data_IF_483225165135
#
_entry.id   IF_483225165135
#
_cell.length_a   1.000
_cell.length_b   1.000
_cell.length_c   1.000
_cell.angle_alpha   90.00
_cell.angle_beta   90.00
_cell.angle_gamma   90.00
#
_symmetry.space_group_name_H-M   'P 1'
#
loop_
_entity.id
_entity.type
_entity.pdbx_description
1 polymer ?
#
# COMPACT_ATOMS: atom_id res chain seq x y z
N UNK A 1 68.57 17.85 23.77
CA UNK A 1 68.02 18.18 22.30
C UNK A 1 66.79 19.38 22.83
N UNK A 2 67.39 20.49 22.27
CA UNK A 2 66.06 21.63 22.97
C UNK A 2 65.73 22.57 21.31
N UNK A 3 64.33 21.84 21.16
CA UNK A 3 63.52 22.27 19.84
C UNK A 3 63.43 23.85 20.43
N UNK A 4 63.79 25.37 19.80
CA UNK A 4 63.07 26.44 19.61
C UNK A 4 62.26 26.40 18.75
N UNK A 5 60.93 26.74 19.31
CA UNK A 5 59.41 27.05 18.83
C UNK A 5 59.75 28.67 18.47
N UNK A 6 59.89 28.82 17.49
CA UNK A 6 59.85 30.24 17.23
C UNK A 6 58.53 30.81 17.07
N UNK A 7 57.80 31.57 17.58
CA UNK A 7 56.45 32.15 17.58
C UNK A 7 56.37 33.41 16.39
N UNK A 8 56.15 32.95 15.38
CA UNK A 8 55.95 34.50 14.00
C UNK A 8 54.30 34.54 14.27
N UNK A 9 54.76 36.32 15.17
CA UNK A 9 53.58 36.65 15.38
C UNK A 9 52.92 37.52 14.09
N UNK A 10 52.23 36.28 12.68
CA UNK A 10 52.12 37.26 11.72
C UNK A 10 50.61 37.67 12.05
N UNK A 11 50.58 38.81 12.46
CA UNK A 11 49.43 39.76 12.76
C UNK A 11 48.56 40.04 11.38
N UNK A 12 47.90 39.17 10.88
CA UNK A 12 47.25 39.68 9.71
C UNK A 12 46.18 40.54 9.72
N UNK A 13 46.13 41.81 9.17
CA UNK A 13 45.41 42.72 8.72
C UNK A 13 43.96 42.17 8.52
N UNK A 14 43.21 41.54 9.42
CA UNK A 14 41.86 41.65 8.93
C UNK A 14 40.99 42.59 7.92
N UNK A 15 41.23 42.20 6.52
CA UNK A 15 40.85 42.80 5.63
C UNK A 15 38.94 42.75 6.07
N UNK A 16 38.55 44.35 6.58
CA UNK A 16 37.46 44.85 6.35
C UNK A 16 37.10 44.30 5.20
N UNK A 17 36.42 43.33 5.28
CA UNK A 17 35.37 42.98 4.24
C UNK A 17 34.21 43.58 3.90
N UNK A 18 34.55 44.31 3.06
CA UNK A 18 32.83 45.54 2.69
C UNK A 18 31.94 44.56 2.80
N UNK A 19 31.23 44.68 3.57
CA UNK A 19 29.96 43.83 3.92
C UNK A 19 29.02 44.70 2.52
N UNK A 20 29.16 43.73 1.41
CA UNK A 20 28.59 44.33 0.56
C UNK A 20 26.83 44.31 0.77
N UNK A 21 26.22 45.42 -0.02
CA UNK A 21 24.98 46.04 0.50
C UNK A 21 23.79 44.75 0.31
N UNK A 22 24.23 43.84 -0.14
CA UNK A 22 22.88 42.66 -0.49
C UNK A 22 22.84 42.09 1.22
N UNK A 23 24.39 41.93 2.06
CA UNK A 23 23.43 41.51 3.17
C UNK A 23 22.50 42.41 4.45
N UNK A 24 22.02 43.58 4.02
CA UNK A 24 21.25 44.02 4.33
C UNK A 24 19.82 43.92 3.95
N UNK A 25 20.00 43.31 2.76
CA UNK A 25 18.51 42.37 1.88
C UNK A 25 18.15 41.16 2.59
N UNK A 26 19.51 40.84 3.13
CA UNK A 26 19.19 38.85 3.74
C UNK A 26 18.91 39.30 4.63
N UNK A 27 18.91 39.90 5.97
CA UNK A 27 18.07 40.35 6.87
C UNK A 27 16.57 40.66 6.79
N UNK A 28 16.26 41.18 6.09
CA UNK A 28 14.63 41.01 5.06
C UNK A 28 13.97 39.67 4.99
N UNK A 29 14.61 38.90 4.51
CA UNK A 29 14.08 38.02 3.73
C UNK A 29 13.88 36.48 4.71
N UNK A 30 14.14 36.89 6.08
CA UNK A 30 13.68 35.98 7.24
C UNK A 30 12.49 36.49 7.86
N UNK A 31 12.38 37.82 8.34
CA UNK A 31 10.88 37.57 8.36
C UNK A 31 10.01 37.68 7.20
N UNK A 32 10.29 37.90 6.48
CA UNK A 32 9.10 37.31 5.17
C UNK A 32 8.94 35.81 5.29
N UNK A 33 10.26 35.27 5.24
CA UNK A 33 10.25 33.65 5.19
C UNK A 33 9.59 33.47 6.19
N UNK A 34 9.84 33.71 7.68
CA UNK A 34 8.74 33.18 8.62
C UNK A 34 7.54 33.54 8.44
N UNK A 35 6.80 34.42 8.12
CA UNK A 35 5.60 34.60 7.62
C UNK A 35 5.10 33.77 6.39
N UNK A 36 5.51 33.76 5.87
CA UNK A 36 5.29 32.93 4.58
C UNK A 36 5.03 30.96 5.00
N UNK A 37 6.19 31.18 5.78
CA UNK A 37 5.76 29.37 7.37
C UNK A 37 4.78 29.62 7.67
N UNK A 38 4.67 30.27 8.78
CA UNK A 38 3.43 30.56 9.37
C UNK A 38 2.51 30.84 9.04
N UNK A 39 2.21 31.37 7.99
CA UNK A 39 1.30 31.29 6.93
C UNK A 39 0.58 30.06 6.18
N UNK A 40 1.85 29.26 5.61
CA UNK A 40 1.64 27.87 5.21
C UNK A 40 1.13 27.09 6.57
N UNK A 41 1.49 27.18 7.30
CA UNK A 41 1.17 26.26 8.72
C UNK A 41 -0.36 26.70 8.97
N UNK A 42 -0.65 27.63 9.05
CA UNK A 42 -2.13 28.23 9.52
C UNK A 42 -2.79 27.40 8.57
N UNK A 43 -2.61 27.83 7.34
CA UNK A 43 -3.15 27.35 6.22
C UNK A 43 -3.49 25.90 6.47
N UNK A 44 -2.28 24.91 6.37
CA UNK A 44 -2.68 23.95 6.84
C UNK A 44 -3.65 23.18 7.80
N UNK A 45 -2.95 23.49 9.23
CA UNK A 45 -3.72 23.97 10.64
C UNK A 45 -5.18 23.66 10.09
N UNK A 46 -5.88 24.57 9.20
CA UNK A 46 -7.41 24.84 8.83
C UNK A 46 -7.76 24.10 8.02
N UNK A 47 -7.22 23.47 7.31
CA UNK A 47 -7.00 22.32 6.36
C UNK A 47 -7.42 20.68 7.09
N UNK A 48 -6.75 20.54 8.00
CA UNK A 48 -7.27 19.56 8.95
C UNK A 48 -8.27 19.59 9.92
N UNK A 49 -8.98 18.48 8.99
CA UNK A 49 -10.27 18.21 9.57
C UNK A 49 -10.39 17.98 11.58
N UNK A 50 -11.12 18.33 12.12
CA UNK A 50 -10.97 18.70 13.67
C UNK A 50 -11.27 17.48 14.04
N UNK A 51 -11.30 16.64 15.38
CA UNK A 51 -11.75 15.57 16.26
C UNK A 51 -13.37 15.09 15.96
N UNK A 52 -14.25 16.05 15.80
CA UNK A 52 -15.44 15.79 15.84
C UNK A 52 -15.93 15.12 14.63
N UNK A 53 -14.86 16.30 13.10
CA UNK A 53 -15.43 16.07 12.28
C UNK A 53 -15.49 14.45 11.80
N UNK A 54 -13.88 14.04 12.34
CA UNK A 54 -13.08 12.37 12.02
C UNK A 54 -14.00 11.71 13.20
N UNK A 55 -14.89 11.61 14.28
CA UNK A 55 -15.93 11.00 15.02
C UNK A 55 -17.30 11.40 14.45
N UNK A 56 -17.96 12.06 13.54
CA UNK A 56 -18.58 12.00 12.61
C UNK A 56 -18.54 11.04 11.92
N UNK A 57 -17.62 11.54 11.01
CA UNK A 57 -17.15 10.42 9.75
C UNK A 57 -16.72 9.13 9.90
N UNK A 58 -16.88 8.73 11.31
CA UNK A 58 -16.61 7.53 11.48
C UNK A 58 -17.38 6.99 11.80
N UNK A 59 -18.24 7.69 12.70
CA UNK A 59 -19.68 7.14 13.08
C UNK A 59 -20.36 6.82 12.20
N UNK A 60 -20.82 7.75 11.08
CA UNK A 60 -21.27 7.57 9.81
C UNK A 60 -21.02 6.19 9.03
N UNK A 61 -19.61 6.24 9.15
CA UNK A 61 -18.98 4.84 7.91
C UNK A 61 -19.37 3.50 8.92
N UNK A 62 -19.10 3.36 10.27
CA UNK A 62 -19.65 2.41 11.43
C UNK A 62 -20.84 2.21 11.25
N UNK A 63 -21.90 3.08 11.21
CA UNK A 63 -23.19 2.56 11.35
C UNK A 63 -23.97 1.97 9.88
N UNK A 64 -23.47 2.05 8.77
CA UNK A 64 -23.59 1.84 7.61
C UNK A 64 -22.83 0.42 7.16
N UNK A 65 -22.23 -0.12 7.93
CA UNK A 65 -21.09 -1.08 7.89
C UNK A 65 -21.57 -2.35 7.60
N UNK A 66 -21.27 -3.19 7.15
CA UNK A 66 -21.40 -4.30 6.73
C UNK A 66 -20.20 -5.44 6.30
N UNK A 67 -20.72 -6.76 6.65
CA UNK A 67 -19.77 -7.77 6.64
C UNK A 67 -18.85 -7.80 5.04
N UNK A 68 -18.00 -7.69 4.88
CA UNK A 68 -17.19 -7.71 3.51
C UNK A 68 -17.50 -6.41 3.23
N UNK A 69 -17.18 -5.24 3.53
CA UNK A 69 -17.30 -4.00 3.42
C UNK A 69 -15.59 -3.44 3.38
N UNK A 70 -15.16 -2.69 2.43
CA UNK A 70 -14.33 -2.15 2.29
C UNK A 70 -14.06 -0.67 2.62
N UNK A 71 -13.05 -0.28 3.59
CA UNK A 71 -12.93 0.99 3.67
C UNK A 71 -11.36 1.32 2.76
N UNK A 72 -11.31 2.18 1.75
CA UNK A 72 -10.47 3.28 1.30
C UNK A 72 -10.42 4.87 2.11
N UNK A 73 -8.80 5.30 2.21
CA UNK A 73 -8.85 6.76 2.67
C UNK A 73 -7.55 7.27 2.30
N UNK A 74 -7.79 8.69 1.50
CA UNK A 74 -7.74 9.06 0.49
C UNK A 74 -7.36 10.87 0.85
N UNK A 75 -6.34 11.20 0.72
CA UNK A 75 -5.21 10.64 0.49
C UNK A 75 -4.31 10.07 1.65
N UNK A 76 -3.65 9.28 1.37
CA UNK A 76 -2.57 8.66 2.25
C UNK A 76 -1.88 8.77 3.39
N UNK A 77 -1.71 9.63 2.84
CA UNK A 77 -0.53 10.55 4.26
C UNK A 77 -1.24 11.24 5.63
N UNK A 78 -3.08 11.17 5.41
CA UNK A 78 -3.86 12.20 6.03
C UNK A 78 -3.35 11.50 7.30
N UNK A 79 -3.29 12.04 8.18
CA UNK A 79 -3.84 11.86 9.85
C UNK A 79 -5.10 11.40 10.69
N UNK A 80 -5.55 10.45 9.88
CA UNK A 80 -7.08 10.23 10.08
C UNK A 80 -6.39 9.45 11.85
N UNK A 81 -7.48 9.00 12.41
CA UNK A 81 -7.11 8.71 13.55
C UNK A 81 -7.46 7.15 13.60
N UNK A 82 -6.78 6.20 12.85
CA UNK A 82 -6.48 5.09 12.19
C UNK A 82 -6.89 4.08 13.50
N UNK A 83 -6.15 4.05 14.66
CA UNK A 83 -6.69 3.28 15.78
C UNK A 83 -8.00 3.48 16.38
N UNK A 84 -8.61 4.18 16.27
CA UNK A 84 -9.71 4.56 16.41
C UNK A 84 -10.58 4.02 15.39
N UNK A 85 -10.21 4.16 14.34
CA UNK A 85 -10.96 3.49 12.59
C UNK A 85 -11.10 2.09 12.94
N UNK A 86 -9.93 1.69 13.36
CA UNK A 86 -9.83 0.25 13.79
C UNK A 86 -10.54 -0.52 14.78
N UNK A 87 -9.86 0.00 15.72
CA UNK A 87 -10.55 0.08 17.24
C UNK A 87 -12.77 -0.05 17.20
N UNK A 88 -13.59 0.62 16.35
CA UNK A 88 -14.31 1.11 15.96
C UNK A 88 -15.05 -0.25 15.34
N UNK A 89 -14.21 -0.45 14.22
CA UNK A 89 -14.57 -1.31 13.39
C UNK A 89 -14.34 -2.81 13.36
N UNK A 90 -13.53 -2.91 14.34
CA UNK A 90 -13.31 -4.31 14.72
C UNK A 90 -13.73 -5.03 15.93
N UNK A 91 -14.93 -3.89 17.02
CA UNK A 91 -15.96 -4.46 17.27
C UNK A 91 -17.11 -4.80 16.67
N UNK A 92 -17.11 -4.43 15.04
CA UNK A 92 -18.60 -5.19 14.85
C UNK A 92 -18.18 -6.70 13.67
N UNK A 93 -17.21 -6.91 14.34
CA UNK A 93 -16.57 -8.58 13.31
C UNK A 93 -16.27 -8.23 11.88
N UNK A 94 -15.85 -6.48 11.84
CA UNK A 94 -14.97 -6.51 10.91
C UNK A 94 -13.09 -7.21 11.64
N UNK A 95 -13.27 -8.70 11.23
CA UNK A 95 -12.00 -9.35 11.28
C UNK A 95 -11.29 -8.20 9.99
N UNK A 96 -10.21 -7.71 10.72
CA UNK A 96 -9.52 -6.55 10.25
C UNK A 96 -8.99 -6.53 8.22
N UNK A 97 -10.21 -6.72 7.97
CA UNK A 97 -10.06 -6.98 6.29
C UNK A 97 -10.71 -6.17 5.59
N UNK A 98 -11.90 -5.70 5.68
CA UNK A 98 -12.02 -4.28 5.04
C UNK A 98 -11.43 -3.39 5.07
N UNK A 99 -9.86 -3.26 5.77
CA UNK A 99 -9.25 -1.86 5.83
C UNK A 99 -8.67 -1.85 4.53
N UNK A 100 -8.57 -1.01 3.94
CA UNK A 100 -8.39 -0.87 2.51
C UNK A 100 -6.92 -0.24 3.31
N UNK A 101 -5.64 0.04 3.16
CA UNK A 101 -5.10 0.93 3.83
C UNK A 101 -4.75 2.03 2.81
N UNK A 102 -4.25 3.17 3.46
CA UNK A 102 -3.93 4.07 2.61
C UNK A 102 -2.87 3.83 1.43
N UNK A 103 -3.72 3.52 0.28
CA UNK A 103 -2.61 3.34 -0.61
C UNK A 103 -3.06 4.81 -2.07
N UNK A 104 -2.02 4.97 -2.20
CA UNK A 104 -1.98 6.69 -3.21
C UNK A 104 -3.23 6.31 -4.42
N UNK A 105 -2.71 4.88 -4.90
CA UNK A 105 -3.67 4.71 -5.91
C UNK A 105 -3.74 3.17 -5.53
N UNK A 106 -4.84 2.62 -5.49
CA UNK A 106 -5.02 1.23 -5.60
C UNK A 106 -4.91 0.53 -6.42
N UNK A 107 -4.43 -0.49 -6.84
CA UNK A 107 -4.70 -2.13 -7.48
C UNK A 107 -6.35 -2.07 -7.38
N UNK A 108 -6.36 -2.28 -9.02
CA UNK A 108 -7.82 -3.23 -9.13
C UNK A 108 -8.08 -4.69 -7.97
N UNK A 109 -6.77 -5.45 -8.08
CA UNK A 109 -6.59 -6.33 -7.04
C UNK A 109 -6.79 -5.71 -5.80
N UNK A 110 -6.79 -4.66 -4.99
CA UNK A 110 -6.95 -3.97 -3.43
C UNK A 110 -8.31 -3.60 -3.46
N UNK A 111 -9.15 -3.76 -4.60
CA UNK A 111 -10.68 -3.01 -4.40
C UNK A 111 -11.65 -4.38 -4.62
N UNK A 112 -11.02 -4.75 -5.44
CA UNK A 112 -12.13 -6.18 -6.62
C UNK A 112 -12.60 -7.19 -5.44
N UNK A 113 -12.01 -6.96 -4.25
CA UNK A 113 -12.50 -8.05 -3.26
C UNK A 113 -13.35 -8.00 -2.84
N UNK A 114 -14.27 -6.51 -2.36
CA UNK A 114 -15.24 -6.00 -1.48
C UNK A 114 -16.25 -5.52 -2.58
N UNK A 115 -17.41 -5.61 -2.31
CA UNK A 115 -18.59 -5.50 -3.47
C UNK A 115 -18.87 -4.69 -3.17
N UNK A 116 -18.99 -3.63 -1.86
CA UNK A 116 -18.82 -2.33 -0.93
C UNK A 116 -17.96 -1.70 -0.81
N UNK A 117 -17.21 -0.70 -1.15
CA UNK A 117 -15.94 0.01 -1.22
C UNK A 117 -16.30 1.58 -0.07
N UNK A 118 -16.12 1.90 0.74
CA UNK A 118 -16.13 3.48 1.67
C UNK A 118 -15.11 3.78 1.18
N UNK A 119 -15.01 5.04 0.51
CA UNK A 119 -13.63 6.06 0.45
C UNK A 119 -13.86 7.27 1.20
N UNK A 120 -13.39 7.45 1.80
CA UNK A 120 -13.12 8.80 2.80
C UNK A 120 -12.30 9.74 1.61
N UNK A 121 -12.81 10.82 1.48
CA UNK A 121 -11.74 11.50 0.99
C UNK A 121 -11.60 12.64 1.47
N UNK A 122 -10.35 13.51 1.67
CA UNK A 122 -9.88 14.85 2.47
C UNK A 122 -9.51 15.58 1.21
N UNK A 123 -10.63 16.78 0.61
CA UNK A 123 -10.42 17.64 0.02
C UNK A 123 -8.74 18.18 -0.47
N UNK A 124 -8.48 18.43 -1.65
CA UNK A 124 -9.46 18.53 -2.79
C UNK A 124 -9.01 16.94 -3.53
N UNK A 125 -8.51 15.93 -2.93
CA UNK A 125 -8.16 14.99 -3.89
C UNK A 125 -9.75 14.07 -3.92
N UNK A 126 -10.17 14.80 -3.85
CA UNK A 126 -11.74 13.94 -4.18
C UNK A 126 -12.26 13.59 -5.86
N UNK A 127 -11.65 12.24 -5.77
CA UNK A 127 -12.46 10.99 -6.67
C UNK A 127 -11.54 11.38 -7.80
N UNK A 128 -10.06 10.75 -8.23
CA UNK A 128 -10.19 9.32 -9.14
C UNK A 128 -10.96 8.02 -8.76
N UNK A 129 -12.17 8.16 -8.57
CA UNK A 129 -12.65 6.70 -8.30
C UNK A 129 -12.23 6.01 -9.28
N UNK A 130 -11.42 4.95 -9.02
CA UNK A 130 -11.55 3.88 -10.12
C UNK A 130 -12.70 3.35 -10.66
N UNK A 131 -12.75 3.16 -12.28
CA UNK A 131 -13.45 3.53 -13.34
C UNK A 131 -14.19 2.13 -13.26
N UNK A 132 -14.10 1.44 -11.68
CA UNK A 132 -14.48 -0.15 -11.49
C UNK A 132 -16.28 0.02 -10.39
N UNK A 133 -16.02 1.28 -10.01
CA UNK A 133 -17.35 1.48 -9.01
C UNK A 133 -18.49 2.48 -9.39
N UNK A 134 -19.56 2.51 -8.99
CA UNK A 134 -20.53 3.56 -8.83
C UNK A 134 -20.47 3.94 -8.04
N UNK A 135 -20.86 5.50 -7.56
CA UNK A 135 -21.12 5.95 -6.08
C UNK A 135 -22.40 5.63 -6.34
N UNK A 136 -22.99 5.16 -5.21
CA UNK A 136 -23.97 4.39 -4.64
C UNK A 136 -24.73 5.69 -3.84
N UNK A 137 -23.99 6.22 -2.83
CA UNK A 137 -23.99 7.55 -1.87
C UNK A 137 -22.52 8.10 -1.78
N UNK A 138 -23.32 9.45 -1.32
CA UNK A 138 -21.96 10.44 -0.88
C UNK A 138 -22.34 11.51 0.06
N UNK A 139 -21.77 11.95 1.03
CA UNK A 139 -21.99 12.58 2.24
C UNK A 139 -20.76 13.12 2.68
N UNK A 140 -21.00 14.90 2.55
CA UNK A 140 -19.95 15.43 3.09
C UNK A 140 -19.61 16.22 4.27
N UNK A 141 -18.41 15.61 4.83
CA UNK A 141 -18.60 16.14 6.21
C UNK A 141 -17.74 17.67 6.30
N UNK A 142 -18.81 18.99 6.84
CA UNK A 142 -17.83 19.90 6.63
C UNK A 142 -17.35 20.10 5.31
N UNK A 143 -16.25 20.85 5.04
CA UNK A 143 -15.50 21.54 3.68
C UNK A 143 -14.54 20.32 3.31
N UNK A 144 -14.13 19.60 4.55
CA UNK A 144 -12.37 18.80 3.43
C UNK A 144 -12.90 17.58 3.54
N UNK A 145 -13.98 16.62 4.25
CA UNK A 145 -14.02 15.42 3.73
C UNK A 145 -15.22 14.93 3.33
N UNK A 146 -15.16 14.19 2.48
CA UNK A 146 -16.41 13.56 1.40
C UNK A 146 -16.37 12.11 2.23
N UNK A 147 -17.43 11.66 2.12
CA UNK A 147 -17.36 9.86 2.34
C UNK A 147 -18.39 9.52 1.29
N UNK A 148 -18.03 8.79 0.62
CA UNK A 148 -18.78 7.82 -0.49
C UNK A 148 -18.90 6.24 -0.26
N UNK A 149 -19.51 5.79 -0.62
CA UNK A 149 -19.95 4.50 -0.87
C UNK A 149 -19.95 4.24 -1.96
N UNK A 150 -18.84 3.50 -2.73
CA UNK A 150 -18.63 3.02 -4.19
C UNK A 150 -19.22 1.39 -3.94
N UNK A 151 -20.44 0.98 -4.77
CA UNK A 151 -20.74 -0.32 -5.15
C UNK A 151 -20.19 -1.02 -6.36
N UNK A 152 -19.52 -1.99 -6.06
CA UNK A 152 -19.32 -2.56 -7.53
C UNK A 152 -19.81 -3.10 -8.38
N UNK A 153 -19.67 -2.46 -9.86
CA UNK A 153 -20.06 -3.12 -10.90
C UNK A 153 -19.89 -4.13 -11.77
N UNK A 154 -19.12 -4.82 -11.49
CA UNK A 154 -18.14 -6.37 -11.35
C UNK A 154 -18.33 -7.57 -10.94
N UNK A 155 -18.38 -8.13 -11.76
CA UNK A 155 -18.58 -9.48 -11.19
C UNK A 155 -17.57 -9.87 -10.22
N UNK A 156 -17.80 -10.69 -9.53
CA UNK A 156 -16.71 -11.70 -8.13
C UNK A 156 -15.41 -11.98 -8.83
N UNK A 157 -14.59 -11.92 -8.01
CA UNK A 157 -13.53 -12.24 -8.63
C UNK A 157 -13.72 -13.92 -9.04
N UNK A 158 -12.81 -14.46 -9.75
CA UNK A 158 -12.41 -16.13 -9.95
C UNK A 158 -11.72 -16.42 -9.28
N UNK A 159 -10.83 -15.71 -8.49
CA UNK A 159 -9.76 -16.18 -7.76
C UNK A 159 -9.43 -15.00 -6.64
N UNK A 160 -9.65 -15.45 -5.66
CA UNK A 160 -8.32 -14.46 -4.96
C UNK A 160 -7.58 -15.38 -3.49
N UNK A 161 -6.34 -15.04 -3.55
CA UNK A 161 -5.42 -16.26 -2.72
C UNK A 161 -5.48 -15.69 -1.19
N UNK A 162 -5.95 -14.53 -1.28
CA UNK A 162 -6.10 -13.91 0.32
C UNK A 162 -7.20 -14.29 1.24
N UNK A 163 -8.70 -14.93 0.23
CA UNK A 163 -9.51 -15.39 0.73
C UNK A 163 -9.55 -16.52 0.92
N UNK A 164 -8.48 -17.43 -0.42
CA UNK A 164 -8.72 -18.60 -0.76
C UNK A 164 -7.32 -19.27 0.25
N UNK A 165 -6.65 -18.62 1.16
CA UNK A 165 -5.77 -19.20 1.98
C UNK A 165 -5.43 -20.54 2.13
N UNK A 166 -6.46 -20.68 2.89
CA UNK A 166 -6.45 -21.89 3.88
C UNK A 166 -6.64 -23.30 2.58
N UNK A 167 -7.11 -22.91 1.63
CA UNK A 167 -7.49 -23.89 0.29
C UNK A 167 -5.93 -24.48 -0.46
N UNK A 168 -5.00 -23.64 -0.13
CA UNK A 168 -3.67 -23.90 -0.74
C UNK A 168 -3.42 -25.24 -0.28
N UNK A 169 -2.11 -25.69 -1.10
CA UNK A 169 -1.33 -26.70 -0.66
C UNK A 169 0.00 -25.85 -0.01
N UNK A 170 0.61 -25.96 0.69
CA UNK A 170 1.99 -25.22 1.00
C UNK A 170 2.79 -25.96 1.32
N UNK A 171 3.95 -25.87 0.72
CA UNK A 171 5.44 -26.77 0.83
C UNK A 171 6.53 -26.00 1.48
N UNK A 172 7.75 -26.45 1.99
CA UNK A 172 9.22 -25.83 1.39
C UNK A 172 9.86 -27.19 1.17
N UNK A 173 10.62 -26.63 0.30
CA UNK A 173 11.38 -27.92 -0.51
C UNK A 173 12.37 -27.37 -0.92
N UNK A 174 14.27 -27.82 -0.18
CA UNK A 174 15.36 -27.46 -0.22
C UNK A 174 15.58 -28.66 -1.60
N UNK A 175 16.83 -27.70 -2.03
CA UNK A 175 17.15 -28.46 -3.37
C UNK A 175 17.45 -29.85 -3.33
N UNK A 176 17.73 -30.44 -2.09
CA UNK A 176 17.79 -31.80 -2.23
C UNK A 176 16.37 -32.79 -2.31
N UNK A 177 15.36 -32.01 -2.47
CA UNK A 177 14.08 -33.05 -2.03
C UNK A 177 13.79 -33.06 -0.66
N UNK A 178 14.19 -32.51 0.47
CA UNK A 178 13.72 -32.26 1.58
C UNK A 178 12.70 -31.38 1.50
N UNK A 179 11.61 -31.61 2.43
CA UNK A 179 10.12 -31.25 2.18
C UNK A 179 9.48 -30.40 3.81
N UNK A 180 9.65 -29.28 4.38
CA UNK A 180 8.85 -28.94 5.72
C UNK A 180 7.30 -29.55 5.36
N UNK A 181 7.18 -30.14 6.39
CA UNK A 181 5.31 -30.48 6.27
C UNK A 181 4.96 -29.03 6.95
N UNK A 182 3.96 -28.58 6.07
CA UNK A 182 3.19 -27.06 6.34
C UNK A 182 1.95 -27.91 6.64
N UNK A 183 1.20 -27.16 7.94
CA UNK A 183 -0.13 -27.79 8.21
C UNK A 183 -0.88 -26.60 8.62
N UNK A 184 -2.29 -26.32 8.21
CA UNK A 184 -3.06 -25.24 8.11
C UNK A 184 -3.43 -25.51 9.70
N UNK A 185 -3.67 -24.39 10.44
CA UNK A 185 -3.87 -24.21 11.81
C UNK A 185 -4.60 -22.82 11.80
N UNK A 186 -5.82 -22.84 11.68
CA UNK A 186 -7.16 -21.94 11.94
C UNK A 186 -6.67 -21.17 10.86
N UNK A 187 -5.86 -19.92 11.03
CA UNK A 187 -5.67 -19.19 10.07
C UNK A 187 -4.60 -19.03 9.30
N UNK A 188 -3.52 -19.65 9.43
CA UNK A 188 -2.41 -20.12 8.92
C UNK A 188 -1.67 -21.29 8.73
N UNK A 189 -0.94 -21.20 7.83
CA UNK A 189 0.50 -22.21 7.60
C UNK A 189 1.30 -22.27 8.56
N UNK A 190 1.69 -23.97 9.49
CA UNK A 190 3.02 -23.61 10.01
C UNK A 190 3.84 -24.69 9.64
N UNK A 191 4.84 -24.43 8.65
CA UNK A 191 5.72 -24.71 8.25
C UNK A 191 6.97 -25.71 9.26
N UNK A 192 7.12 -26.82 9.88
CA UNK A 192 8.43 -27.16 10.56
C UNK A 192 8.24 -26.51 12.10
N UNK A 193 9.08 -26.71 12.86
CA UNK A 193 9.06 -26.44 14.59
C UNK A 193 8.94 -25.02 15.08
N UNK A 194 9.80 -24.64 14.33
CA UNK A 194 10.11 -22.75 14.25
C UNK A 194 8.90 -21.77 14.10
N UNK A 195 8.53 -20.86 15.10
CA UNK A 195 6.98 -20.26 14.87
C UNK A 195 7.29 -19.35 14.02
N UNK A 196 8.34 -18.83 13.12
CA UNK A 196 8.27 -17.79 12.27
C UNK A 196 8.34 -18.39 11.08
N UNK A 197 8.52 -19.64 10.93
CA UNK A 197 8.82 -21.08 9.75
C UNK A 197 6.73 -20.54 9.25
N UNK A 198 6.34 -19.27 8.85
CA UNK A 198 4.55 -19.47 9.03
C UNK A 198 4.12 -18.57 7.36
N UNK A 199 2.99 -19.41 6.97
CA UNK A 199 2.22 -18.79 5.83
C UNK A 199 1.35 -17.88 6.44
N UNK A 200 0.59 -16.38 6.12
CA UNK A 200 -0.21 -16.03 6.77
C UNK A 200 -1.09 -14.89 5.97
N UNK A 201 -2.04 -14.79 6.04
CA UNK A 201 -2.76 -13.08 5.62
C UNK A 201 -2.84 -12.33 7.30
N UNK A 202 -2.28 -11.22 6.43
CA UNK A 202 -2.12 -9.78 7.63
C UNK A 202 -1.96 -8.76 7.24
N UNK A 203 -2.13 -8.01 8.05
CA UNK A 203 -1.86 -6.42 7.63
C UNK A 203 -0.38 -5.92 7.57
N UNK A 204 0.33 -5.67 6.91
CA UNK A 204 2.07 -5.79 6.32
C UNK A 204 2.23 -4.50 5.89
N UNK A 205 3.30 -3.41 6.55
CA UNK A 205 3.62 -3.00 5.88
C UNK A 205 4.70 -3.17 4.73
N UNK A 206 4.02 -2.90 3.68
CA UNK A 206 5.18 -3.22 2.12
C UNK A 206 5.31 -2.31 1.39
N UNK A 207 6.31 -1.61 1.52
CA UNK A 207 6.57 -0.38 0.61
C UNK A 207 6.31 0.69 1.51
N UNK A 208 5.92 1.31 1.09
CA UNK A 208 5.67 2.81 1.55
C UNK A 208 4.16 2.67 2.18
N UNK A 209 3.51 1.88 2.32
CA UNK A 209 1.79 1.45 2.94
C UNK A 209 1.68 0.05 3.67
N UNK A 210 0.88 0.19 4.39
CA UNK A 210 0.55 -0.71 5.08
C UNK A 210 -0.59 -1.79 3.87
N UNK A 211 -0.61 -3.11 4.04
CA UNK A 211 -1.40 -3.79 2.84
C UNK A 211 -1.80 -4.93 3.63
N UNK A 212 -2.98 -5.52 3.28
CA UNK A 212 -3.42 -6.97 3.29
C UNK A 212 -2.83 -7.60 2.55
N UNK A 213 -1.72 -8.78 2.95
CA UNK A 213 -1.08 -9.30 2.39
C UNK A 213 -1.28 -11.22 3.07
N UNK A 214 -0.34 -11.80 2.16
CA UNK A 214 -0.19 -12.86 2.29
C UNK A 214 1.52 -13.02 2.63
N UNK A 215 1.81 -13.41 3.81
CA UNK A 215 3.42 -13.32 4.72
C UNK A 215 4.17 -14.36 4.97
N UNK A 216 5.14 -14.59 3.74
CA UNK A 216 5.98 -15.72 3.88
C UNK A 216 7.50 -15.29 3.90
N UNK A 217 7.87 -15.86 4.93
CA UNK A 217 9.35 -16.13 5.11
C UNK A 217 9.93 -17.01 3.66
N UNK A 218 11.04 -16.81 3.41
CA UNK A 218 11.58 -17.78 2.25
C UNK A 218 12.68 -18.80 3.15
N UNK A 219 12.70 -19.87 1.79
CA UNK A 219 13.45 -21.00 2.62
C UNK A 219 15.08 -21.24 2.06
N UNK A 220 15.98 -21.22 3.25
CA UNK A 220 17.05 -20.90 3.31
C UNK A 220 17.81 -22.37 2.63
N UNK A 221 19.23 -21.99 2.07
CA UNK A 221 19.74 -22.94 0.98
C UNK A 221 19.09 -23.03 -0.34
N UNK A 222 18.46 -22.23 -0.72
CA UNK A 222 18.33 -21.95 -2.14
C UNK A 222 17.27 -23.13 -2.03
N UNK A 223 16.39 -23.25 -1.44
CA UNK A 223 14.84 -23.77 -1.22
C UNK A 223 13.75 -22.66 -1.33
N UNK A 224 12.64 -23.38 -1.33
CA UNK A 224 11.21 -22.42 -2.47
C UNK A 224 10.32 -22.64 -1.12
N UNK A 225 9.58 -21.73 -0.36
CA UNK A 225 8.09 -22.13 -0.45
C UNK A 225 7.51 -21.94 -1.70
N UNK A 226 6.44 -22.93 -1.48
CA UNK A 226 5.50 -23.18 -2.68
C UNK A 226 4.27 -23.24 -2.10
N UNK A 227 3.30 -22.26 -2.91
CA UNK A 227 1.86 -21.97 -2.27
C UNK A 227 1.05 -22.57 -3.68
N UNK A 228 0.58 -23.61 -3.36
CA UNK A 228 -0.19 -24.20 -4.65
C UNK A 228 -1.61 -24.46 -4.18
N UNK A 229 -3.02 -23.47 -5.38
CA UNK A 229 -3.96 -23.35 -5.75
C UNK A 229 -4.22 -24.32 -6.81
N UNK A 230 -4.93 -25.76 -6.63
CA UNK A 230 -5.38 -26.56 -7.61
C UNK A 230 -6.50 -25.97 -8.05
N UNK A 231 -7.38 -26.06 -9.40
CA UNK A 231 -8.33 -26.01 -9.98
C UNK A 231 -9.01 -25.31 -10.25
N UNK A 232 -8.29 -23.66 -10.17
CA UNK A 232 -8.74 -22.48 -9.85
C UNK A 232 -9.27 -21.82 -11.38
N UNK A 233 -10.06 -21.66 -11.27
CA UNK A 233 -11.32 -21.13 -12.45
C UNK A 233 -10.53 -19.36 -12.79
N UNK A 234 -9.53 -19.40 -14.28
CA UNK A 234 -8.83 -18.46 -14.52
C UNK A 234 -10.36 -17.16 -15.08
N UNK A 235 -9.79 -15.61 -14.53
CA UNK A 235 -10.33 -15.06 -15.31
C UNK A 235 -9.45 -14.47 -16.57
N UNK A 236 -10.23 -13.39 -17.03
CA UNK A 236 -9.18 -12.66 -18.15
C UNK A 236 -7.87 -11.86 -17.73
N UNK A 237 -7.88 -11.64 -16.36
CA UNK A 237 -6.47 -11.01 -15.78
C UNK A 237 -6.55 -11.47 -14.60
N UNK A 238 -4.84 -11.33 -14.45
CA UNK A 238 -4.41 -11.65 -12.71
C UNK A 238 -3.48 -10.34 -12.54
N UNK A 239 -3.66 -10.22 -11.10
CA UNK A 239 -3.16 -8.88 -11.18
C UNK A 239 -2.79 -8.71 -9.42
N UNK A 240 -1.99 -8.16 -8.88
CA UNK A 240 -1.38 -8.15 -7.89
C UNK A 240 -0.40 -7.26 -7.11
N UNK A 241 0.33 -7.75 -6.09
CA UNK A 241 1.67 -7.12 -6.18
C UNK A 241 2.40 -8.20 -5.13
N UNK A 242 4.28 -7.87 -4.98
CA UNK A 242 4.79 -8.81 -4.19
C UNK A 242 5.61 -7.39 -3.92
N UNK A 243 6.30 -7.18 -2.54
CA UNK A 243 7.07 -6.90 -2.14
C UNK A 243 8.20 -6.86 -0.79
N UNK A 244 8.97 -6.64 0.05
CA UNK A 244 9.90 -7.21 1.51
C UNK A 244 8.99 -6.22 2.40
N UNK A 245 8.79 -7.04 2.78
CA UNK A 245 8.03 -6.42 4.64
C UNK A 245 8.65 -5.09 5.10
N UNK A 246 8.33 -3.73 5.35
CA UNK A 246 9.39 -3.43 6.16
C UNK A 246 10.46 -4.09 7.38
N UNK A 247 9.87 -4.97 8.06
CA UNK A 247 10.54 -5.23 8.80
C UNK A 247 11.81 -6.01 8.50
N UNK A 248 11.75 -6.69 6.88
CA UNK A 248 12.76 -7.12 6.36
C UNK A 248 13.69 -5.88 5.75
N UNK A 249 13.21 -5.21 4.96
CA UNK A 249 14.10 -3.48 4.90
C UNK A 249 14.76 -3.12 5.20
N UNK A 250 14.14 -3.11 6.54
CA UNK A 250 15.30 -2.65 7.69
C UNK A 250 16.29 -3.17 8.37
N UNK A 251 15.99 -4.39 8.20
CA UNK A 251 17.73 -5.17 8.93
C UNK A 251 18.61 -5.06 7.45
N UNK A 252 18.43 -5.27 6.28
CA UNK A 252 19.01 -5.06 5.32
C UNK A 252 20.40 -6.49 5.38
N UNK A 253 20.12 -7.55 5.68
CA UNK A 253 20.74 -8.89 5.41
C UNK A 253 19.80 -9.83 5.21
N UNK A 254 20.23 -10.83 4.98
CA UNK A 254 20.12 -12.32 3.50
C UNK A 254 20.60 -11.89 2.65
N UNK A 255 20.14 -12.58 1.23
CA UNK A 255 19.86 -12.40 0.49
C UNK A 255 18.74 -11.69 -0.47
N UNK A 256 19.10 -11.73 -1.95
CA UNK A 256 17.62 -11.18 -2.30
C UNK A 256 17.02 -12.30 -2.72
N UNK A 257 15.63 -11.82 -2.72
CA UNK A 257 14.42 -12.84 -2.78
C UNK A 257 14.00 -13.14 -4.16
N UNK A 258 13.70 -14.22 -4.47
CA UNK A 258 12.74 -14.45 -5.90
C UNK A 258 11.16 -14.78 -5.85
N UNK A 259 10.64 -14.13 -6.41
CA UNK A 259 9.00 -14.41 -6.43
C UNK A 259 8.55 -14.33 -8.08
N UNK A 260 7.95 -15.82 -7.91
CA UNK A 260 7.49 -16.39 -9.72
C UNK A 260 6.45 -16.91 -9.02
N UNK A 261 5.62 -16.59 -10.47
CA UNK A 261 3.99 -17.09 -10.60
C UNK A 261 3.98 -17.65 -11.76
N UNK A 262 2.92 -19.15 -11.26
CA UNK A 262 2.82 -20.06 -12.43
C UNK A 262 1.76 -20.21 -13.31
N UNK A 263 1.23 -20.25 -13.93
CA UNK A 263 -0.51 -20.99 -13.88
C UNK A 263 0.19 -22.07 -15.31
N UNK A 264 -0.77 -23.03 -14.59
CA UNK A 264 -0.25 -24.64 -15.67
C UNK A 264 1.55 -24.89 -15.11
N UNK A 265 1.86 -25.30 -16.12
CA UNK A 265 3.48 -25.03 -16.25
C UNK A 265 3.91 -23.43 -17.10
N UNK A 266 3.31 -23.05 -17.24
CA UNK A 266 3.77 -21.78 -17.60
C UNK A 266 4.00 -20.89 -16.39
N UNK A 267 5.18 -19.93 -16.63
CA UNK A 267 5.48 -18.53 -15.65
C UNK A 267 4.81 -17.60 -16.54
N UNK A 268 3.87 -16.87 -15.44
CA UNK A 268 3.33 -15.67 -16.09
C UNK A 268 3.77 -14.58 -15.19
N UNK A 269 4.66 -14.60 -14.39
CA UNK A 269 5.28 -13.26 -13.76
C UNK A 269 6.53 -13.92 -12.80
N UNK A 270 7.81 -12.94 -12.76
CA UNK A 270 9.08 -13.02 -11.79
C UNK A 270 9.23 -11.62 -11.39
N UNK A 271 10.16 -11.94 -10.07
CA UNK A 271 10.23 -10.82 -9.68
C UNK A 271 11.93 -11.14 -9.03
N UNK A 272 13.01 -10.35 -8.85
CA UNK A 272 13.80 -10.49 -7.80
C UNK A 272 14.20 -9.16 -6.95
N UNK A 273 14.14 -9.41 -5.64
CA UNK A 273 14.01 -8.20 -4.57
C UNK A 273 15.37 -8.35 -3.96
N UNK A 274 16.02 -7.34 -4.06
CA UNK A 274 17.28 -7.06 -3.07
C UNK A 274 16.85 -7.21 -1.59
N UNK A 275 17.90 -6.89 -0.54
CA UNK A 275 17.34 -6.65 0.41
C UNK A 275 16.15 -5.65 0.81
N UNK A 276 17.52 -4.46 0.64
CA UNK A 276 16.96 -2.50 1.22
C UNK A 276 15.84 -2.55 0.44
N UNK A 277 14.89 -3.45 -1.04
CA UNK A 277 14.19 -2.81 -1.82
C UNK A 277 12.87 -2.86 -1.20
N UNK A 278 12.24 -1.53 -0.95
CA UNK A 278 11.00 -0.71 -0.49
C UNK A 278 9.79 -0.92 -1.44
N UNK A 279 9.77 -1.45 -2.53
CA UNK A 279 8.84 -0.85 -3.48
C UNK A 279 7.60 -1.69 -3.44
N UNK A 280 6.94 -1.78 -3.78
CA UNK A 280 5.74 -2.51 -3.96
C UNK A 280 5.34 -2.61 -5.62
N UNK A 281 5.78 -4.02 -5.97
CA UNK A 281 5.91 -4.52 -7.12
C UNK A 281 4.39 -5.08 -7.89
N UNK A 282 3.70 -4.48 -8.48
CA UNK A 282 2.28 -4.69 -8.77
C UNK A 282 2.78 -4.75 -10.42
N UNK A 283 1.94 -5.79 -10.48
CA UNK A 283 1.58 -6.57 -11.58
C UNK A 283 0.19 -6.80 -12.16
N UNK A 284 0.04 -7.01 -13.57
CA UNK A 284 -1.38 -6.85 -14.50
C UNK A 284 -1.01 -7.94 -15.55
N UNK A 285 -1.29 -9.28 -15.68
CA UNK A 285 -1.30 -9.93 -16.26
C UNK A 285 -2.35 -10.49 -17.02
N UNK A 286 -2.48 -10.11 -18.84
CA UNK A 286 -3.65 -10.48 -19.45
C UNK A 286 -3.79 -12.18 -19.70
N UNK A 287 -4.53 -13.03 -19.49
CA UNK A 287 -4.36 -14.35 -19.47
C UNK A 287 -4.65 -15.20 -20.30
N UNK A 288 -5.10 -14.14 -21.50
CA UNK A 288 -5.39 -14.17 -23.26
C UNK A 288 -5.64 -15.81 -23.28
N UNK A 289 -5.28 -16.71 -24.21
CA UNK A 289 -5.42 -18.17 -23.72
C UNK A 289 -5.83 -18.99 -23.02
N UNK A 290 -5.59 -18.05 -21.81
CA UNK A 290 -5.95 -19.02 -20.38
C UNK A 290 -6.91 -18.83 -19.77
N UNK A 291 -7.82 -17.48 -20.07
CA UNK A 291 -8.98 -16.97 -19.86
C UNK A 291 -10.43 -18.19 -19.95
N UNK A 292 -11.04 -17.90 -19.13
CA UNK A 292 -12.12 -19.24 -18.59
C UNK A 292 -11.41 -20.41 -18.39
N UNK A 293 -10.60 -20.80 -18.69
CA UNK A 293 -10.21 -22.44 -18.40
C UNK A 293 -9.46 -22.45 -16.84
N UNK A 294 -9.51 -23.77 -16.40
CA UNK A 294 -9.03 -24.42 -15.27
C UNK A 294 -7.30 -25.01 -14.98
N UNK A 295 -7.19 -24.02 -14.23
CA UNK A 295 -5.75 -24.18 -14.24
C UNK A 295 -4.72 -23.89 -12.61
N UNK A 296 -4.16 -24.60 -12.42
CA UNK A 296 -3.09 -24.85 -11.00
C UNK A 296 -2.61 -22.73 -11.15
N UNK A 297 -2.95 -22.48 -10.04
CA UNK A 297 -1.57 -21.36 -10.00
C UNK A 297 -0.87 -22.05 -8.58
N UNK A 298 0.64 -21.82 -9.21
CA UNK A 298 1.89 -21.70 -8.14
C UNK A 298 2.27 -20.67 -7.55
N UNK A 299 2.24 -20.24 -6.46
CA UNK A 299 3.71 -19.02 -5.94
C UNK A 299 4.52 -19.80 -5.36
N UNK A 300 5.94 -19.46 -5.60
CA UNK A 300 6.97 -19.71 -5.51
C UNK A 300 8.28 -18.35 -4.70
N UNK A 301 8.56 -18.88 -3.73
CA UNK A 301 9.36 -17.66 -3.24
C UNK A 301 11.16 -18.88 -2.62
N UNK A 302 11.94 -17.85 -3.06
CA UNK A 302 13.09 -18.50 -3.23
C UNK A 302 14.29 -17.54 -2.56
N UNK A 303 15.16 -18.03 -1.74
CA UNK A 303 16.48 -16.77 -1.82
C UNK A 303 17.51 -17.90 -0.72
N UNK A 304 18.51 -17.63 -1.53
CA UNK A 304 20.01 -18.31 -0.75
C UNK A 304 20.27 -18.46 0.86
N UNK A 305 19.83 -17.06 1.20
CA UNK A 305 19.78 -16.93 2.49
C UNK A 305 18.66 -15.95 3.18
N UNK A 306 17.83 -16.46 4.31
CA UNK A 306 16.45 -15.90 3.92
C UNK A 306 16.27 -15.00 5.69
N UNK A 307 17.86 -14.81 6.33
CA UNK A 307 17.73 -13.85 7.24
C UNK A 307 17.11 -12.82 7.18
N UNK A 308 16.11 -12.97 7.97
CA UNK A 308 14.80 -11.04 7.91
C UNK A 308 14.34 -11.00 6.35
N UNK A 309 14.47 -12.48 5.58
CA UNK A 309 14.01 -11.94 4.21
C UNK A 309 12.25 -12.66 4.52
N UNK A 310 11.44 -11.50 5.12
CA UNK A 310 9.81 -11.48 4.84
C UNK A 310 9.27 -10.86 3.55
N UNK A 311 8.15 -11.61 2.97
CA UNK A 311 7.80 -10.38 2.09
C UNK A 311 6.54 -10.25 2.48
N UNK A 312 5.31 -9.79 1.26
CA UNK A 312 4.39 -9.78 1.44
C UNK A 312 3.93 -9.62 0.19
N UNK A 313 2.90 -10.66 -0.01
CA UNK A 313 2.22 -10.45 -1.70
C UNK A 313 0.77 -10.77 -1.73
N UNK A 314 -0.01 -10.68 -2.82
CA UNK A 314 -1.39 -10.94 -2.98
C UNK A 314 -1.78 -11.46 -4.30
N UNK A 315 -2.69 -11.68 -4.84
CA UNK A 315 -3.29 -11.53 -6.34
C UNK A 315 -4.31 -12.25 -6.49
N UNK A 316 -5.33 -11.91 -7.25
CA UNK A 316 -6.69 -12.04 -7.52
C UNK A 316 -6.87 -11.78 -9.34
N UNK A 317 -7.74 -12.92 -9.40
CA UNK A 317 -7.90 -13.24 -10.86
C UNK A 317 -9.37 -13.03 -11.24
N UNK A 318 -9.93 -12.58 -12.44
CA UNK A 318 -11.10 -11.58 -12.63
C UNK A 318 -11.30 -11.49 -13.79
N UNK A 319 -12.63 -11.72 -14.31
CA UNK A 319 -12.86 -11.09 -15.78
C UNK A 319 -13.06 -9.37 -16.18
N UNK A 320 -12.06 -9.16 -17.18
CA UNK A 320 -12.22 -7.78 -17.13
C UNK A 320 -13.38 -7.22 -17.90
N UNK A 321 -13.83 -6.15 -17.62
CA UNK A 321 -15.39 -5.99 -18.29
C UNK A 321 -14.36 -5.04 -19.42
N UNK A 322 -14.88 -5.68 -20.57
CA UNK A 322 -14.38 -4.52 -21.90
C UNK A 322 -15.32 -3.36 -21.32
N UNK A 323 -14.50 -2.26 -21.24
CA UNK A 323 -15.08 -1.02 -20.60
C UNK A 323 -15.38 -0.20 -22.29
N UNK A 324 -17.32 -0.65 -22.17
CA UNK A 324 -17.85 0.18 -23.06
C UNK A 324 -17.40 1.09 -23.66
N UNK A 325 -16.69 1.71 -24.80
CA UNK A 325 -16.13 3.05 -24.11
C UNK A 325 -17.21 4.12 -24.53
N UNK A 326 -17.46 4.63 -23.52
CA UNK A 326 -18.58 5.63 -23.13
C UNK A 326 -17.98 6.55 -23.63
N UNK A 327 -17.96 6.35 -24.82
CA UNK A 327 -17.29 7.82 -25.22
C UNK A 327 -18.29 9.31 -25.47
N UNK A 328 -19.27 9.20 -24.37
CA UNK A 328 -19.35 10.70 -23.45
C UNK A 328 -18.96 11.22 -22.60
N UNK A 329 -17.95 12.13 -23.18
CA UNK A 329 -17.29 12.97 -22.15
C UNK A 329 -17.85 13.30 -21.15
N UNK A 330 -17.55 13.17 -20.07
CA UNK A 330 -18.17 13.51 -18.90
C UNK A 330 -18.29 14.93 -18.77
N UNK A 331 -19.73 15.27 -18.89
CA UNK A 331 -19.86 17.19 -18.86
C UNK A 331 -18.88 17.37 -17.30
N UNK A 332 -17.84 17.83 -18.10
CA UNK A 332 -17.47 18.36 -16.46
C UNK A 332 -18.38 19.19 -15.87
N UNK A 333 -18.94 18.92 -14.57
CA UNK A 333 -19.52 19.40 -13.85
C UNK A 333 -18.26 20.75 -13.51
N UNK A 334 -18.71 21.94 -13.98
CA UNK A 334 -17.97 23.12 -13.62
C UNK A 334 -18.18 23.86 -12.58
N UNK A 335 -18.16 22.99 -11.62
CA UNK A 335 -18.26 23.82 -9.90
C UNK A 335 -17.72 24.96 -10.06
N UNK A 336 -18.75 26.32 -10.46
CA UNK A 336 -18.01 27.31 -10.21
C UNK A 336 -17.71 27.93 -9.12
N UNK A 337 -16.76 27.30 -8.23
CA UNK A 337 -16.13 27.82 -7.21
C UNK A 337 -15.76 29.48 -7.31
N UNK A 338 -17.04 30.34 -7.26
CA UNK A 338 -16.99 31.50 -6.81
C UNK A 338 -16.34 32.39 -5.60
N UNK A 339 -14.45 31.99 -6.23
CA UNK A 339 -13.52 32.54 -5.58
C UNK A 339 -13.66 34.14 -5.90
N UNK A 340 -13.61 34.91 -6.07
CA UNK A 340 -13.47 36.26 -6.32
C UNK A 340 -12.45 36.49 -5.02
N UNK A 341 -10.88 36.34 -5.41
CA UNK A 341 -9.71 37.31 -5.00
C UNK A 341 -10.29 38.46 -4.90
N UNK A 342 -10.46 38.77 -3.70
CA UNK A 342 -10.47 39.80 -2.94
C UNK A 342 -9.03 40.53 -2.82
N UNK A 343 -8.89 41.83 -3.70
CA UNK A 343 -7.71 42.31 -3.27
C UNK A 343 -7.45 43.23 -2.29
N UNK A 344 -6.34 42.70 -1.45
CA UNK A 344 -5.82 43.60 -0.20
C UNK A 344 -4.64 44.30 -0.74
#
# INVERSE_FOLDING_TARGET
>A
MSVDIEQHSDTARVGQTRQGPWIRWAWWLVPVAAVCVLGMQWYWAHRVPDSQTWSDVIGHVTDHWQPGDGLWVTPAWHAVPWDEVEHRLRDKNAETSGIVVPVKHPLTADIIRYRRLWVVAVEPWAEEIPGMAKVATRHDFGRLIAVSLLEREYGEPTFDALAQLGSATVSRKSPDGRADRCMWASDRFRCGSQPWKEVRSRVAQVGSTRRRVIVAHAFPDKGSVILQYTGVTLGDVLEGGVGNTMWAVRHQVGSDVTYRIWVGDKEVFGVTLAPGDFSWNSFRIELGELSGKIADIRVEISADNTQWRELGFDLVSYHQRTEVSLTKPLRQVVVTSGYRPGFL
#
